data_IF_895698368935
#
_entry.id   IF_895698368935
#
_cell.length_a   1.000
_cell.length_b   1.000
_cell.length_c   1.000
_cell.angle_alpha   90.00
_cell.angle_beta   90.00
_cell.angle_gamma   90.00
#
_symmetry.space_group_name_H-M   'P 1'
#
loop_
_entity.id
_entity.type
_entity.pdbx_description
1 polymer ?
#
# COMPACT_ATOMS: atom_id res chain seq x y z
N UNK A 1 1.71 20.68 -21.15
CA UNK A 1 2.64 21.10 -20.57
C UNK A 1 3.01 20.12 -19.19
N UNK A 2 3.60 19.39 -18.91
CA UNK A 2 4.19 18.86 -17.64
C UNK A 2 4.07 19.59 -16.34
N UNK A 3 3.35 20.12 -15.57
CA UNK A 3 4.34 20.51 -14.21
C UNK A 3 5.21 18.91 -13.71
N UNK A 4 6.15 19.38 -13.72
CA UNK A 4 6.73 18.21 -12.66
C UNK A 4 6.30 18.25 -11.27
N UNK A 5 5.11 17.73 -10.32
CA UNK A 5 4.86 18.06 -9.33
C UNK A 5 5.79 17.17 -8.39
N UNK A 6 5.74 15.98 -9.07
CA UNK A 6 6.48 14.50 -8.47
C UNK A 6 7.91 14.96 -8.83
N UNK A 7 8.84 15.16 -7.78
CA UNK A 7 10.65 14.85 -7.49
C UNK A 7 11.04 14.04 -7.91
N UNK A 8 11.92 13.36 -8.39
CA UNK A 8 12.55 12.04 -7.82
C UNK A 8 13.65 12.81 -7.27
N UNK A 9 14.31 11.56 -6.03
CA UNK A 9 15.46 11.68 -5.93
C UNK A 9 16.50 10.95 -6.51
N UNK A 10 17.84 11.86 -6.46
CA UNK A 10 18.69 11.32 -7.18
C UNK A 10 19.88 11.04 -6.15
N UNK A 11 20.21 11.65 -5.36
CA UNK A 11 21.48 11.71 -4.27
C UNK A 11 21.28 10.04 -3.35
N UNK A 12 22.55 9.40 -3.89
CA UNK A 12 22.79 8.03 -2.95
C UNK A 12 22.19 7.94 -1.75
N UNK A 13 22.75 8.86 -1.24
CA UNK A 13 22.51 9.15 0.72
C UNK A 13 21.81 9.35 0.82
N UNK A 14 20.66 10.26 0.48
CA UNK A 14 19.54 10.24 0.65
C UNK A 14 18.17 9.34 0.29
N UNK A 15 18.34 8.72 -0.59
CA UNK A 15 17.64 7.18 -1.30
C UNK A 15 18.48 5.80 -0.26
N UNK A 16 19.38 5.90 0.36
CA UNK A 16 19.70 5.14 1.04
C UNK A 16 19.59 5.41 2.51
N UNK A 17 18.80 6.28 2.92
CA UNK A 17 18.40 7.21 4.10
C UNK A 17 17.27 6.78 4.14
N UNK A 18 16.07 6.90 3.21
CA UNK A 18 15.03 6.81 3.21
C UNK A 18 14.87 4.97 3.44
N UNK A 19 15.63 4.32 2.62
CA UNK A 19 15.32 2.73 2.62
C UNK A 19 16.10 2.55 4.08
N UNK A 20 16.76 3.04 4.77
CA UNK A 20 17.43 2.86 6.05
C UNK A 20 16.17 3.28 7.45
N UNK A 21 15.19 4.52 6.94
CA UNK A 21 14.22 4.67 7.40
C UNK A 21 13.12 3.34 7.46
N UNK A 22 12.89 3.26 6.47
CA UNK A 22 11.82 1.85 6.03
C UNK A 22 11.64 0.76 6.40
N UNK A 23 13.33 0.52 6.56
CA UNK A 23 13.89 -0.99 7.02
C UNK A 23 13.81 -0.93 8.77
N UNK A 24 13.50 -0.07 9.16
CA UNK A 24 13.50 -0.01 10.87
C UNK A 24 11.48 -0.36 11.10
N UNK A 25 10.43 -0.32 10.27
CA UNK A 25 9.37 -0.70 10.57
C UNK A 25 8.87 -1.60 9.24
N UNK A 26 9.58 -1.53 8.33
CA UNK A 26 9.03 -3.30 7.13
C UNK A 26 10.11 -3.51 6.36
N UNK A 27 10.46 -4.74 6.61
CA UNK A 27 11.27 -4.79 5.77
C UNK A 27 11.20 -6.49 4.92
N UNK A 28 11.93 -7.41 4.19
CA UNK A 28 11.81 -8.26 3.10
C UNK A 28 12.35 -7.72 2.13
N UNK A 29 12.18 -8.80 0.90
CA UNK A 29 13.05 -9.08 0.18
C UNK A 29 11.52 -9.02 -1.33
N UNK A 30 11.02 -8.87 -2.21
CA UNK A 30 9.95 -8.81 -3.25
C UNK A 30 10.80 -9.03 -4.28
N UNK A 31 10.38 -10.19 -5.03
CA UNK A 31 11.33 -10.34 -6.49
C UNK A 31 12.17 -11.26 -6.04
N UNK A 32 12.45 -11.88 -5.33
CA UNK A 32 13.88 -13.43 -4.73
C UNK A 32 13.54 -14.15 -4.64
N UNK A 33 14.99 -15.33 -4.24
CA UNK A 33 14.43 -16.42 -4.37
C UNK A 33 13.98 -17.01 -2.87
N UNK A 34 13.82 -15.74 -1.76
CA UNK A 34 13.58 -16.08 -0.22
C UNK A 34 12.54 -14.53 -0.38
N UNK A 35 11.59 -14.45 -1.06
CA UNK A 35 10.77 -13.95 -1.15
C UNK A 35 9.84 -13.78 0.44
N UNK A 36 9.75 -12.57 1.23
CA UNK A 36 9.39 -12.55 2.13
C UNK A 36 9.44 -11.05 2.64
N UNK A 37 8.06 -10.68 3.04
CA UNK A 37 7.06 -9.57 4.07
C UNK A 37 7.18 -9.59 5.21
N UNK A 38 7.99 -8.88 6.25
CA UNK A 38 7.56 -8.49 7.41
C UNK A 38 7.54 -7.43 8.26
N UNK A 39 6.62 -7.21 9.28
CA UNK A 39 6.74 -6.13 9.63
C UNK A 39 7.17 -5.99 10.98
N UNK A 40 8.14 -4.80 11.73
CA UNK A 40 8.54 -4.70 12.80
C UNK A 40 7.38 -3.99 14.13
N UNK A 41 6.89 -4.70 15.08
CA UNK A 41 5.94 -3.75 16.13
C UNK A 41 6.40 -2.84 16.32
N UNK A 42 6.70 -1.27 16.11
CA UNK A 42 6.85 -0.33 16.90
C UNK A 42 5.96 -0.35 18.20
N UNK A 43 6.71 0.88 19.13
CA UNK A 43 6.21 1.35 20.20
C UNK A 43 4.70 2.34 19.71
N UNK A 44 3.42 1.96 20.38
CA UNK A 44 2.38 3.09 20.11
C UNK A 44 1.97 3.22 19.00
N UNK A 45 2.35 1.97 18.05
CA UNK A 45 2.20 1.98 16.61
C UNK A 45 0.65 0.95 16.57
N UNK A 46 -0.26 0.77 15.19
CA UNK A 46 -1.18 -0.18 15.39
C UNK A 46 -0.59 -0.10 13.45
N UNK A 47 -1.51 -1.14 13.17
CA UNK A 47 -1.49 -1.54 11.47
C UNK A 47 -2.66 -2.14 11.37
N UNK A 48 -3.30 -1.58 10.30
CA UNK A 48 -4.28 -1.99 9.54
C UNK A 48 -4.17 -2.88 8.20
N UNK A 49 -5.27 -2.95 7.90
CA UNK A 49 -5.20 -3.43 5.63
C UNK A 49 -6.50 -2.99 5.41
N UNK A 50 -6.06 -2.64 4.61
CA UNK A 50 -7.39 -1.87 3.56
C UNK A 50 -7.60 -2.58 2.12
N UNK A 51 -8.31 -1.79 1.47
CA UNK A 51 -8.53 -2.64 -0.33
C UNK A 51 -7.89 -1.03 -0.78
N UNK A 52 -6.98 -1.91 -1.87
CA UNK A 52 -6.07 -0.53 -2.33
C UNK A 52 -7.05 0.43 -3.20
N UNK A 53 -8.76 0.09 -3.75
CA UNK A 53 -9.15 0.59 -4.30
C UNK A 53 -9.69 2.03 -3.33
N UNK A 54 -9.37 1.90 -2.10
CA UNK A 54 -9.28 3.33 -1.17
C UNK A 54 -7.99 4.20 -1.92
N UNK A 55 -7.04 4.17 -3.13
CA UNK A 55 -6.39 5.03 -3.40
C UNK A 55 -6.70 5.57 -4.78
N UNK A 56 -7.84 4.68 -5.83
CA UNK A 56 -8.03 5.08 -6.90
C UNK A 56 -9.58 5.84 -6.65
N UNK A 57 -10.01 5.98 -5.95
CA UNK A 57 -11.63 6.95 -5.39
C UNK A 57 -11.05 8.12 -5.08
N UNK A 58 -11.71 9.29 -5.68
CA UNK A 58 -11.41 10.83 -5.53
C UNK A 58 -11.41 10.91 -3.71
N UNK A 59 -12.48 10.47 -3.09
CA UNK A 59 -12.77 10.52 -1.72
C UNK A 59 -11.47 10.21 -0.48
N UNK A 60 -10.82 9.12 -1.20
CA UNK A 60 -10.05 8.61 -0.17
C UNK A 60 -8.53 9.28 -0.87
N UNK A 61 -8.18 9.98 -2.17
CA UNK A 61 -7.10 10.76 -2.44
C UNK A 61 -7.51 12.15 -1.75
N UNK A 62 -8.67 12.57 -1.31
CA UNK A 62 -9.20 13.68 -0.25
C UNK A 62 -8.52 13.38 1.13
N UNK A 63 -9.08 12.04 1.64
CA UNK A 63 -8.69 11.39 2.92
C UNK A 63 -7.09 11.39 3.26
N UNK A 64 -6.83 11.37 2.33
CA UNK A 64 -5.12 11.03 2.37
C UNK A 64 -4.22 12.13 2.59
N UNK A 65 -4.77 13.25 1.88
CA UNK A 65 -3.82 14.84 1.77
C UNK A 65 -4.68 15.38 2.69
N UNK A 66 -5.65 15.76 3.15
CA UNK A 66 -6.87 16.00 4.36
C UNK A 66 -5.49 15.25 5.57
N UNK A 67 -5.32 14.30 5.76
CA UNK A 67 -4.71 13.39 7.01
C UNK A 67 -2.95 14.12 6.80
N UNK A 68 -2.37 13.57 5.71
CA UNK A 68 -1.01 14.42 5.69
C UNK A 68 -1.33 15.44 6.45
N UNK A 69 -1.62 16.64 5.34
CA UNK A 69 -1.69 18.07 5.75
C UNK A 69 -2.17 18.64 7.69
N UNK A 70 -3.02 17.65 8.14
CA UNK A 70 -3.06 17.55 9.68
C UNK A 70 -2.24 17.61 10.31
N UNK A 71 -1.24 16.28 10.10
CA UNK A 71 -0.11 15.72 11.06
C UNK A 71 1.09 16.88 9.99
N UNK A 72 0.88 17.89 9.21
CA UNK A 72 1.96 19.24 9.21
C UNK A 72 2.91 18.76 7.98
N UNK A 73 2.50 17.68 7.21
CA UNK A 73 3.29 16.51 6.32
C UNK A 73 3.27 17.79 4.42
N UNK A 74 4.14 18.41 4.32
CA UNK A 74 3.44 19.51 3.16
C UNK A 74 4.05 18.37 1.87
N UNK A 75 4.94 17.44 2.07
CA UNK A 75 5.04 16.07 1.15
C UNK A 75 5.18 14.62 1.36
N UNK A 76 4.99 13.86 1.13
CA UNK A 76 5.87 12.53 1.36
C UNK A 76 6.67 11.90 0.39
N UNK A 77 7.96 10.82 0.49
CA UNK A 77 8.36 10.06 -0.13
C UNK A 77 8.02 9.00 -0.31
N UNK A 78 7.86 8.50 -1.35
CA UNK A 78 7.23 7.28 -2.21
C UNK A 78 8.10 6.56 -2.74
N UNK A 79 8.97 5.40 -1.83
CA UNK A 79 10.02 4.38 -2.44
C UNK A 79 9.70 3.12 -2.97
N UNK A 80 9.82 2.66 -4.26
CA UNK A 80 9.52 1.47 -4.73
C UNK A 80 10.73 0.65 -4.16
N UNK A 81 9.65 -0.46 -3.83
CA UNK A 81 9.94 -1.98 -2.93
C UNK A 81 10.27 -3.27 -3.56
N UNK A 82 10.32 -2.74 -5.36
CA UNK A 82 10.58 -4.28 -6.21
C UNK A 82 11.99 -4.26 -6.46
N UNK A 83 11.93 -5.16 -7.02
CA UNK A 83 13.60 -5.99 -7.69
C UNK A 83 13.14 -5.64 -9.08
N UNK A 84 13.01 -4.29 -9.52
CA UNK A 84 13.24 -3.91 -11.13
C UNK A 84 14.40 -2.90 -11.34
N UNK A 85 15.03 -3.10 -12.12
CA UNK A 85 16.02 -2.24 -12.44
C UNK A 85 15.48 -1.02 -13.43
N UNK A 86 14.43 0.07 -13.53
CA UNK A 86 14.51 0.82 -13.91
C UNK A 86 13.55 1.93 -12.95
N UNK A 87 13.90 3.11 -12.90
CA UNK A 87 14.24 4.47 -12.10
C UNK A 87 12.67 4.79 -12.36
N UNK A 88 11.95 5.63 -11.57
CA UNK A 88 12.69 5.94 -9.97
C UNK A 88 12.58 5.49 -8.49
N UNK A 89 14.06 5.92 -8.06
CA UNK A 89 13.76 4.74 -6.75
C UNK A 89 13.73 6.11 -5.76
N UNK A 90 12.50 6.09 -5.33
CA UNK A 90 11.93 7.35 -4.27
C UNK A 90 12.01 8.93 -4.92
N UNK A 91 10.26 8.89 -4.87
CA UNK A 91 9.91 10.02 -5.51
C UNK A 91 9.12 10.96 -4.27
N UNK A 92 9.56 12.44 -4.42
CA UNK A 92 8.93 13.06 -3.28
C UNK A 92 7.66 13.60 -4.30
N UNK A 93 6.20 13.29 -3.76
CA UNK A 93 5.43 13.79 -3.82
C UNK A 93 4.68 14.73 -2.89
N UNK A 94 4.13 15.92 -3.59
CA UNK A 94 3.51 16.75 -2.55
C UNK A 94 2.03 16.50 -2.28
N UNK A 95 2.00 16.83 -1.28
CA UNK A 95 0.56 17.27 -0.33
C UNK A 95 -0.37 17.49 -1.03
N UNK A 96 -0.90 17.18 -2.21
CA UNK A 96 -1.99 17.82 -2.60
C UNK A 96 -2.52 16.88 -3.66
N UNK A 97 -3.65 17.12 -3.92
CA UNK A 97 -4.87 16.24 -4.97
C UNK A 97 -3.99 15.85 -6.17
N UNK A 98 -3.33 16.89 -7.09
CA UNK A 98 -2.67 17.06 -8.02
C UNK A 98 -1.58 16.01 -7.79
N UNK A 99 -0.76 16.28 -6.67
CA UNK A 99 0.74 15.34 -6.79
C UNK A 99 0.19 13.70 -5.89
N UNK A 100 -0.68 13.31 -5.88
CA UNK A 100 -1.56 11.90 -5.61
C UNK A 100 -2.28 11.52 -6.72
N UNK A 101 -2.62 12.32 -7.45
CA UNK A 101 -3.21 11.87 -8.72
C UNK A 101 -1.48 11.53 -9.84
N UNK A 102 -1.26 12.67 -9.90
CA UNK A 102 0.54 12.26 -10.59
C UNK A 102 0.64 11.21 -10.44
N UNK A 103 1.01 10.76 -8.63
CA UNK A 103 1.73 9.44 -8.30
C UNK A 103 1.06 8.46 -8.77
N UNK A 104 -0.33 8.16 -8.66
CA UNK A 104 -1.17 6.93 -8.97
C UNK A 104 -1.26 7.05 -10.46
N UNK A 105 -0.96 8.23 -11.36
CA UNK A 105 -1.09 7.82 -12.47
C UNK A 105 0.20 6.89 -13.07
N UNK A 106 1.37 6.84 -12.41
CA UNK A 106 2.42 6.90 -12.72
C UNK A 106 3.04 5.84 -12.08
N UNK A 107 2.69 5.24 -11.03
CA UNK A 107 3.32 4.19 -10.28
C UNK A 107 3.01 2.97 -10.90
N UNK A 108 3.87 2.15 -11.10
CA UNK A 108 3.89 0.71 -11.61
C UNK A 108 4.53 -0.28 -10.55
N UNK A 109 3.86 -1.11 -9.59
CA UNK A 109 4.46 -2.19 -8.63
C UNK A 109 4.39 -1.74 -7.12
N UNK A 110 5.58 -2.16 -5.97
CA UNK A 110 4.84 -2.01 -4.99
C UNK A 110 5.65 -0.45 -4.38
N UNK A 111 4.77 0.55 -3.37
CA UNK A 111 5.04 1.06 -2.94
C UNK A 111 5.42 1.12 -1.56
N UNK A 112 6.31 1.91 -1.12
CA UNK A 112 6.71 2.62 0.55
C UNK A 112 5.86 3.88 0.65
N UNK A 113 5.21 4.61 1.16
CA UNK A 113 4.97 5.83 1.56
C UNK A 113 5.04 6.22 3.09
N UNK A 114 5.99 7.33 3.10
CA UNK A 114 6.24 8.02 4.37
C UNK A 114 6.54 9.33 4.37
N UNK A 115 6.27 10.08 5.19
CA UNK A 115 6.89 11.62 5.42
C UNK A 115 8.05 11.97 5.80
N UNK A 116 9.15 11.55 5.52
CA UNK A 116 10.73 11.57 6.32
C UNK A 116 11.26 10.64 7.50
N UNK A 117 10.36 10.51 8.60
CA UNK A 117 10.69 9.76 9.74
C UNK A 117 9.68 8.33 9.71
N UNK A 118 9.75 7.49 10.09
CA UNK A 118 8.75 6.84 10.55
C UNK A 118 8.04 7.11 11.40
N UNK A 119 7.02 7.71 11.49
CA UNK A 119 6.01 7.69 12.15
C UNK A 119 4.19 7.12 11.64
N UNK A 120 4.44 6.74 10.53
CA UNK A 120 3.52 5.94 9.95
C UNK A 120 4.38 5.38 9.00
N UNK A 121 3.58 4.40 7.64
CA UNK A 121 4.05 4.23 6.62
C UNK A 121 2.42 3.50 5.79
N UNK A 122 2.53 3.87 4.87
CA UNK A 122 1.54 2.99 3.68
C UNK A 122 2.11 1.77 2.94
N UNK A 123 2.18 1.35 2.98
CA UNK A 123 2.71 -0.25 1.97
C UNK A 123 1.45 -0.74 0.78
N UNK A 124 1.83 0.03 -0.73
CA UNK A 124 0.71 -0.43 -1.57
C UNK A 124 1.21 -0.99 -2.39
N UNK A 125 0.52 -2.01 -2.51
CA UNK A 125 1.01 -3.08 -3.39
C UNK A 125 -0.44 -3.12 -4.89
N UNK A 126 0.54 -2.74 -6.17
CA UNK A 126 -0.51 -2.50 -7.08
C UNK A 126 -0.76 -3.59 -7.79
N UNK A 127 0.10 -4.73 -7.73
CA UNK A 127 -0.31 -6.38 -8.49
C UNK A 127 -1.26 -7.02 -7.30
N UNK A 128 -1.50 -6.39 -6.27
CA UNK A 128 -2.32 -6.80 -5.35
C UNK A 128 -3.67 -5.87 -4.35
N UNK A 129 -4.83 -6.17 -4.74
CA UNK A 129 -5.79 -5.39 -4.23
C UNK A 129 -5.89 -4.42 -3.04
N UNK A 130 -4.42 -4.80 -2.04
CA UNK A 130 -4.62 -3.96 -1.09
C UNK A 130 -3.66 -2.86 -0.63
N UNK A 131 -3.57 -2.30 0.74
CA UNK A 131 -2.37 -1.80 1.33
C UNK A 131 -2.71 -1.86 2.55
N UNK A 132 -1.57 -2.02 3.53
CA UNK A 132 -1.68 -1.80 4.66
C UNK A 132 -0.82 -0.59 5.45
N UNK A 133 -1.66 -0.17 5.83
CA UNK A 133 -1.33 1.26 6.69
C UNK A 133 -0.86 1.24 8.49
N UNK A 134 0.03 1.34 8.21
CA UNK A 134 0.98 1.47 10.24
C UNK A 134 1.36 2.74 10.17
N UNK A 135 1.42 2.94 11.94
CA UNK A 135 1.63 4.21 11.96
C UNK A 135 1.33 4.38 13.77
N UNK A 136 0.95 5.56 14.06
CA UNK A 136 -0.03 5.93 15.50
C UNK A 136 -0.99 6.03 15.27
N UNK A 137 -1.80 5.68 16.32
CA UNK A 137 -3.23 4.84 16.09
C UNK A 137 -3.71 6.11 15.42
N UNK A 138 -3.79 7.59 16.08
CA UNK A 138 -4.49 8.63 15.37
C UNK A 138 -4.18 8.39 14.06
N UNK A 139 -3.13 8.69 13.43
CA UNK A 139 -3.22 8.90 11.61
C UNK A 139 -3.82 7.75 11.02
N UNK A 140 -3.58 6.28 11.62
CA UNK A 140 -4.50 5.32 11.13
C UNK A 140 -5.70 5.20 10.76
N UNK A 141 -6.35 5.77 12.02
CA UNK A 141 -7.76 6.57 12.21
C UNK A 141 -7.99 7.33 11.00
N UNK A 142 -7.64 8.68 11.15
CA UNK A 142 -7.56 9.47 10.57
C UNK A 142 -7.47 9.19 9.03
N UNK A 143 -7.04 8.16 8.18
CA UNK A 143 -6.90 8.52 7.32
C UNK A 143 -7.63 7.02 6.85
N UNK A 144 -7.88 5.58 7.28
CA UNK A 144 -8.85 4.86 7.20
C UNK A 144 -10.58 5.19 7.90
N UNK A 145 -10.69 6.50 8.52
CA UNK A 145 -11.89 7.15 9.32
C UNK A 145 -11.79 6.45 10.40
N UNK A 146 -12.64 6.94 11.55
CA UNK A 146 -13.05 6.62 12.78
C UNK A 146 -13.29 4.82 13.07
N UNK A 147 -13.76 4.30 14.03
CA UNK A 147 -13.68 2.96 14.24
C UNK A 147 -14.67 2.40 13.65
N UNK A 148 -16.36 2.98 12.89
CA UNK A 148 -16.61 2.07 12.38
C UNK A 148 -16.28 2.29 11.01
N UNK A 149 -15.86 3.14 9.89
CA UNK A 149 -15.11 3.34 8.64
C UNK A 149 -13.80 2.56 8.74
N UNK A 150 -12.81 2.79 9.87
CA UNK A 150 -11.78 1.46 9.37
C UNK A 150 -12.49 0.59 9.67
N UNK A 151 -13.58 -0.18 10.58
CA UNK A 151 -14.26 -1.11 10.65
C UNK A 151 -14.72 -1.64 9.37
N UNK A 152 -15.65 -0.60 8.64
CA UNK A 152 -15.71 -1.20 6.69
C UNK A 152 -14.87 -1.11 6.15
N UNK A 153 -13.72 -0.46 6.28
CA UNK A 153 -12.82 -1.05 5.33
C UNK A 153 -11.87 -2.16 5.74
N UNK A 154 -11.42 -2.59 6.89
CA UNK A 154 -11.15 -3.91 7.16
C UNK A 154 -12.35 -5.08 6.91
N UNK A 155 -14.24 -5.01 6.66
CA UNK A 155 -14.44 -5.56 6.23
C UNK A 155 -14.87 -5.99 4.88
N UNK A 156 -14.36 -4.55 3.91
CA UNK A 156 -14.27 -5.12 2.94
C UNK A 156 -13.18 -5.93 2.08
N UNK A 157 -11.98 -5.53 2.70
CA UNK A 157 -11.14 -6.67 2.49
C UNK A 157 -11.41 -8.05 3.57
N UNK A 158 -11.87 -8.26 4.32
CA UNK A 158 -12.39 -9.78 4.67
C UNK A 158 -13.79 -10.06 4.00
N UNK A 159 -14.11 -9.58 3.37
CA UNK A 159 -14.92 -9.83 2.33
C UNK A 159 -14.42 -10.55 0.87
N UNK A 160 -13.67 -9.70 0.65
CA UNK A 160 -12.48 -9.92 -0.13
C UNK A 160 -11.96 -10.90 -0.20
N UNK A 161 -11.07 -11.36 0.81
CA UNK A 161 -10.68 -12.59 1.39
C UNK A 161 -11.02 -13.50 1.68
N UNK A 162 -12.21 -13.62 1.73
CA UNK A 162 -13.23 -14.67 1.85
C UNK A 162 -13.80 -14.95 0.78
N UNK A 163 -13.86 -14.12 -0.38
CA UNK A 163 -14.85 -14.68 -1.84
C UNK A 163 -13.85 -14.19 -2.98
N UNK A 164 -12.35 -14.03 -2.66
CA UNK A 164 -11.64 -14.32 -3.75
C UNK A 164 -11.36 -15.20 -4.99
N UNK A 165 -11.53 -15.46 -6.10
CA UNK A 165 -11.92 -16.18 -6.66
C UNK A 165 -11.00 -17.32 -7.02
N UNK A 166 -9.00 -17.17 -6.74
CA UNK A 166 -8.09 -17.48 -6.56
C UNK A 166 -8.21 -18.13 -5.25
N UNK A 167 -7.78 -19.85 -4.77
CA UNK A 167 -7.74 -20.48 -3.40
C UNK A 167 -6.34 -19.50 -2.58
N UNK A 168 -5.18 -19.35 -3.50
CA UNK A 168 -3.84 -19.14 -2.43
C UNK A 168 -3.88 -18.07 -2.29
N UNK A 169 -4.43 -16.84 -3.22
CA UNK A 169 -4.69 -15.59 -3.01
C UNK A 169 -5.51 -15.39 -1.31
N UNK A 170 -6.75 -16.44 -1.69
CA UNK A 170 -7.87 -16.07 -0.62
C UNK A 170 -7.04 -16.63 0.83
N UNK A 171 -6.30 -17.65 0.58
CA UNK A 171 -5.17 -17.92 1.95
C UNK A 171 -4.63 -16.96 2.36
N UNK A 172 -4.03 -16.02 1.24
CA UNK A 172 -2.36 -15.17 1.89
C UNK A 172 -3.35 -14.21 2.11
N UNK A 173 -4.77 -13.32 1.78
CA UNK A 173 -5.41 -12.73 2.31
C UNK A 173 -6.04 -12.94 3.73
N UNK A 174 -6.40 -14.06 3.85
CA UNK A 174 -6.71 -14.41 5.27
C UNK A 174 -5.67 -14.43 6.38
N UNK A 175 -4.14 -15.03 5.93
CA UNK A 175 -2.82 -14.76 6.46
C UNK A 175 -2.74 -13.18 7.19
N UNK A 176 -2.71 -12.01 5.83
CA UNK A 176 -2.40 -10.91 6.22
C UNK A 176 -3.26 -10.24 7.34
N UNK A 177 -4.76 -10.85 7.03
CA UNK A 177 -5.50 -10.28 8.02
C UNK A 177 -5.10 -10.61 10.01
N UNK A 178 -4.61 -12.10 9.76
CA UNK A 178 -4.83 -12.67 10.90
C UNK A 178 -3.37 -11.79 11.36
N UNK A 179 -2.28 -11.82 10.52
CA UNK A 179 -1.18 -11.04 10.88
C UNK A 179 -1.06 -9.57 11.43
N UNK A 180 -1.47 -8.57 10.33
CA UNK A 180 -1.75 -7.78 10.54
C UNK A 180 -2.94 -7.05 12.00
N UNK A 181 -3.90 -7.54 12.18
CA UNK A 181 -4.97 -7.38 12.79
C UNK A 181 -5.01 -8.58 13.99
N UNK A 182 -4.36 -8.84 14.20
CA UNK A 182 -4.28 -10.03 15.38
C UNK A 182 -3.10 -10.09 16.22
N UNK A 183 -2.03 -10.75 15.25
CA UNK A 183 -0.74 -10.60 15.49
C UNK A 183 0.09 -9.63 16.13
N UNK A 184 -0.04 -8.51 15.42
CA UNK A 184 0.93 -7.18 15.41
C UNK A 184 0.32 -6.50 16.09
N UNK A 185 -1.29 -6.52 16.43
CA UNK A 185 -1.77 -5.67 17.35
C UNK A 185 -1.41 -6.01 19.06
N UNK A 186 -1.45 -7.76 18.61
CA UNK A 186 -0.49 -8.15 20.06
C UNK A 186 0.86 -8.50 20.64
N UNK A 187 1.55 -7.84 19.84
CA UNK A 187 3.10 -7.78 19.71
C UNK A 187 3.65 -6.59 20.73
N UNK A 188 4.42 -7.46 21.03
CA UNK A 188 5.32 -5.95 21.98
C UNK A 188 6.31 -5.55 20.73
N UNK A 189 6.58 -4.46 21.03
CA UNK A 189 7.32 -3.72 20.20
C UNK A 189 8.58 -4.38 20.37
N UNK A 190 9.71 -4.28 19.12
CA UNK A 190 10.29 -5.28 18.47
C UNK A 190 10.44 -6.19 17.92
N UNK A 191 9.08 -6.96 18.24
CA UNK A 191 8.78 -8.19 17.77
C UNK A 191 8.53 -8.17 16.41
N UNK A 192 9.01 -8.88 14.94
CA UNK A 192 9.20 -9.24 13.58
C UNK A 192 7.76 -10.02 13.18
N UNK A 193 6.88 -9.37 12.51
CA UNK A 193 5.23 -10.15 12.51
C UNK A 193 5.83 -10.60 10.59
N UNK A 194 5.48 -11.97 10.46
CA UNK A 194 5.52 -12.69 8.89
C UNK A 194 4.90 -12.39 8.66
N UNK A 195 4.68 -11.46 6.92
CA UNK A 195 3.57 -11.17 6.40
C UNK A 195 3.54 -12.30 5.41
N UNK A 196 4.35 -12.86 4.90
CA UNK A 196 4.59 -13.88 3.69
C UNK A 196 4.52 -13.05 2.47
N UNK A 197 4.64 -13.73 1.31
CA UNK A 197 4.34 -13.12 0.27
C UNK A 197 3.83 -14.13 -0.59
N UNK A 198 2.79 -13.74 -1.52
CA UNK A 198 2.15 -14.74 -3.10
C UNK A 198 4.05 -15.08 -3.70
N UNK A 199 4.47 -16.02 -3.75
CA UNK A 199 5.26 -16.45 -4.70
C UNK A 199 4.44 -16.82 -6.32
N UNK A 200 3.74 -15.40 -7.12
CA UNK A 200 3.75 -15.13 -8.14
C UNK A 200 4.56 -15.99 -9.44
N UNK A 201 5.37 -17.44 -8.60
CA UNK A 201 5.34 -18.13 -10.12
C UNK A 201 5.25 -18.05 -11.39
N UNK A 202 6.11 -17.14 -12.07
CA UNK A 202 6.25 -16.53 -13.39
C UNK A 202 4.74 -16.59 -14.49
N UNK A 203 3.87 -16.99 -13.51
CA UNK A 203 2.06 -17.13 -13.90
C UNK A 203 1.64 -15.93 -12.84
N UNK A 204 1.84 -14.55 -13.38
CA UNK A 204 0.70 -13.51 -13.02
C UNK A 204 -0.86 -14.01 -13.31
N UNK A 205 -1.45 -13.98 -12.47
CA UNK A 205 -2.94 -13.93 -12.33
C UNK A 205 -2.99 -12.61 -13.60
N UNK A 206 -3.35 -12.90 -15.20
CA UNK A 206 -3.63 -11.72 -16.33
C UNK A 206 -4.35 -10.38 -15.68
N UNK A 207 -3.50 -9.35 -15.66
CA UNK A 207 -3.99 -8.14 -16.02
C UNK A 207 -5.28 -8.44 -16.30
N UNK A 208 -6.54 -8.01 -16.16
CA UNK A 208 -7.65 -8.06 -16.24
C UNK A 208 -8.49 -8.47 -17.42
N UNK A 209 -9.40 -9.97 -17.35
CA UNK A 209 -10.10 -10.11 -18.55
C UNK A 209 -11.59 -8.81 -18.59
N UNK A 210 -10.99 -7.59 -19.67
CA UNK A 210 -11.57 -6.90 -19.84
C UNK A 210 -12.82 -7.85 -19.88
N UNK A 211 -14.22 -7.58 -18.81
CA UNK A 211 -15.57 -7.73 -19.02
C UNK A 211 -15.78 -7.70 -20.64
N UNK A 212 -16.36 -8.99 -20.84
CA UNK A 212 -16.62 -8.48 -22.76
C UNK A 212 -18.11 -8.07 -22.29
N UNK A 213 -18.02 -6.41 -23.28
CA UNK A 213 -19.05 -5.79 -23.54
C UNK A 213 -19.69 -6.87 -24.51
N UNK A 214 -20.94 -7.53 -24.22
CA UNK A 214 -22.05 -8.04 -24.84
C UNK A 214 -22.61 -6.81 -25.78
N UNK A 215 -22.32 -7.31 -26.91
CA UNK A 215 -22.66 -7.05 -28.35
C UNK A 215 -23.97 -7.21 -28.32
N UNK A 216 -25.49 -6.70 -28.21
CA UNK A 216 -26.35 -6.72 -28.19
C UNK A 216 -26.49 -6.87 -29.74
N UNK A 217 -26.26 -8.15 -30.18
CA UNK A 217 -27.05 -7.90 -31.91
C UNK A 217 -28.40 -7.89 -31.54
N UNK A 218 -29.16 -7.21 -31.86
CA UNK A 218 -30.51 -6.86 -32.01
C UNK A 218 -30.82 -7.41 -33.52
N UNK A 219 -30.98 -9.28 -33.95
CA UNK A 219 -31.51 -9.23 -35.33
C UNK A 219 -32.93 -9.54 -35.05
N UNK A 220 -33.95 -8.87 -35.77
CA UNK A 220 -34.93 -9.10 -36.07
C UNK A 220 -36.15 -9.78 -35.01
N UNK A 221 -37.00 -8.53 -35.80
CA UNK A 221 -38.33 -8.69 -36.19
C UNK A 221 -38.60 -7.28 -37.31
#
# INVERSE_FOLDING_TARGET
MAFQLIRSIESSTEIAECYRVIHQAIGGQIHSENDSLWLVKLENWTAAIAYQGYFYEDEDQARLVQTLLSFGYLSFNAVSWSKADLSPPVLVVPTCIDGVEEFRLNIMSWYVLFAGKPDWFILLADSLDFMIVAGQSEFVCQLLGDIPERAEACLAFRSMAENYVYRDVRRYYRHLLTEVQVTYLKAAPGDVINLGLLNWGDEQPGCHPQVPQQSAECDGE
#
